data_IF_418170102340
#
_entry.id   IF_418170102340
#
_cell.length_a   1.000
_cell.length_b   1.000
_cell.length_c   1.000
_cell.angle_alpha   90.00
_cell.angle_beta   90.00
_cell.angle_gamma   90.00
#
_symmetry.space_group_name_H-M   'P 1'
#
loop_
_entity.id
_entity.type
_entity.pdbx_description
1 polymer ?
#
# COMPACT_ATOMS: atom_id res chain seq x y z
N UNK A 1 -27.25 -17.64 -6.10
CA UNK A 1 -25.41 -18.37 -5.58
C UNK A 1 -24.67 -17.50 -5.24
N UNK A 2 -24.12 -17.21 -4.41
CA UNK A 2 -23.33 -16.08 -3.91
C UNK A 2 -21.81 -15.99 -4.39
N UNK A 3 -21.50 -15.45 -4.91
CA UNK A 3 -20.36 -14.89 -5.32
C UNK A 3 -19.29 -15.10 -4.27
N UNK A 4 -18.24 -15.60 -4.17
CA UNK A 4 -17.11 -15.52 -3.25
C UNK A 4 -16.04 -14.69 -3.46
N UNK A 5 -16.03 -13.90 -2.45
CA UNK A 5 -14.88 -13.12 -1.99
C UNK A 5 -13.69 -14.05 -2.33
N UNK A 6 -12.52 -13.11 -3.38
CA UNK A 6 -11.58 -13.96 -3.52
C UNK A 6 -10.75 -13.45 -1.90
N UNK A 7 -10.50 -14.46 -1.14
CA UNK A 7 -9.35 -14.57 0.10
C UNK A 7 -8.07 -14.85 -0.60
N UNK A 8 -7.55 -13.96 -0.74
CA UNK A 8 -5.85 -14.01 -0.76
C UNK A 8 -5.92 -14.78 -0.01
N UNK A 9 -5.74 -16.14 0.23
CA UNK A 9 -5.07 -17.75 1.37
C UNK A 9 -4.05 -18.42 0.19
N UNK A 10 -3.14 -17.58 0.17
CA UNK A 10 -1.83 -18.73 -0.77
C UNK A 10 -1.76 -20.20 0.18
N UNK A 11 -2.39 -21.15 0.03
CA UNK A 11 -2.03 -22.21 1.24
C UNK A 11 -0.80 -22.77 0.75
N UNK A 12 -0.05 -22.99 1.78
CA UNK A 12 1.12 -23.99 2.02
C UNK A 12 0.60 -25.07 1.22
N UNK A 13 1.94 -25.63 0.50
CA UNK A 13 1.98 -27.36 -0.01
C UNK A 13 3.48 -26.98 0.34
N UNK A 14 4.09 -28.11 0.77
CA UNK A 14 5.12 -28.35 1.89
C UNK A 14 6.41 -28.68 0.88
N UNK A 15 7.46 -28.35 0.53
CA UNK A 15 8.95 -29.37 0.71
C UNK A 15 10.07 -27.62 0.93
N UNK A 16 10.55 -27.80 1.81
CA UNK A 16 12.16 -27.40 1.70
C UNK A 16 12.39 -25.96 1.95
N UNK A 17 12.83 -25.18 2.53
CA UNK A 17 13.97 -24.13 2.34
C UNK A 17 13.88 -23.00 2.56
N UNK A 18 13.46 -21.97 3.63
CA UNK A 18 13.80 -20.93 4.43
C UNK A 18 13.69 -19.83 3.60
N UNK A 19 12.06 -19.31 3.89
CA UNK A 19 11.94 -18.15 3.36
C UNK A 19 11.01 -17.24 3.69
N UNK A 20 10.61 -18.04 5.22
CA UNK A 20 9.43 -17.49 6.18
C UNK A 20 9.44 -16.23 6.60
N UNK A 21 10.78 -15.76 6.86
CA UNK A 21 11.09 -14.30 7.58
C UNK A 21 10.87 -13.30 6.81
N UNK A 22 10.92 -13.40 5.24
CA UNK A 22 10.26 -11.78 5.09
C UNK A 22 9.02 -11.54 4.91
N UNK A 23 8.29 -12.65 4.90
CA UNK A 23 6.83 -12.34 4.91
C UNK A 23 6.44 -11.21 5.78
N UNK A 24 6.67 -11.97 6.93
CA UNK A 24 6.68 -10.90 8.57
C UNK A 24 6.96 -9.59 8.88
N UNK A 25 7.95 -9.35 8.26
CA UNK A 25 8.43 -7.75 7.64
C UNK A 25 7.71 -6.85 6.75
N UNK A 26 6.91 -7.60 6.04
CA UNK A 26 6.47 -6.74 5.22
C UNK A 26 4.85 -6.71 5.35
N UNK A 27 4.05 -7.73 5.76
CA UNK A 27 2.93 -7.53 6.52
C UNK A 27 2.53 -5.91 7.41
N UNK A 28 3.63 -6.10 8.39
CA UNK A 28 3.28 -4.99 8.57
C UNK A 28 3.34 -3.58 7.93
N UNK A 29 4.02 -3.59 7.27
CA UNK A 29 4.26 -2.25 6.33
C UNK A 29 3.40 -1.76 5.01
N UNK A 30 2.50 -3.06 4.75
CA UNK A 30 0.98 -3.31 3.75
C UNK A 30 0.13 -2.91 4.83
N UNK A 31 0.06 -3.48 5.97
CA UNK A 31 -0.82 -3.26 6.79
C UNK A 31 -0.59 -2.11 7.21
N UNK A 32 0.26 -1.14 7.69
CA UNK A 32 0.88 0.09 7.80
C UNK A 32 0.30 1.11 7.13
N UNK A 33 0.47 0.89 5.93
CA UNK A 33 0.10 1.72 4.74
C UNK A 33 -1.68 1.80 4.41
N UNK A 34 -2.24 0.77 4.86
CA UNK A 34 -3.78 0.34 4.57
C UNK A 34 -4.90 0.69 5.84
N UNK A 35 -4.02 0.14 6.99
CA UNK A 35 -4.07 0.83 8.42
C UNK A 35 -3.81 1.80 8.10
N UNK A 36 -4.77 3.02 8.35
CA UNK A 36 -4.27 4.41 9.08
C UNK A 36 -5.13 3.84 10.47
N UNK A 37 -4.24 3.08 10.99
CA UNK A 37 -4.04 3.73 12.99
C UNK A 37 -4.63 4.97 13.15
N UNK A 38 -4.74 5.26 14.59
CA UNK A 38 -4.52 6.63 14.69
C UNK A 38 -3.70 7.49 14.27
N UNK A 39 -4.21 8.24 14.19
CA UNK A 39 -3.76 9.63 13.54
C UNK A 39 -2.10 9.75 12.79
N UNK A 40 -1.38 9.95 12.37
CA UNK A 40 0.06 10.88 12.88
C UNK A 40 -0.47 12.13 13.55
N UNK A 41 0.05 12.18 14.36
CA UNK A 41 0.90 13.58 14.88
C UNK A 41 1.41 14.08 13.40
N UNK A 42 0.95 14.79 12.74
CA UNK A 42 1.17 15.57 11.25
C UNK A 42 1.96 16.43 12.35
N UNK A 43 2.38 17.06 11.65
CA UNK A 43 3.23 18.69 11.73
C UNK A 43 1.96 19.70 12.22
N UNK A 44 0.62 18.78 11.64
CA UNK A 44 -0.42 19.81 12.22
C UNK A 44 -0.72 20.26 13.41
N UNK A 45 -0.63 19.13 14.63
CA UNK A 45 -1.00 19.38 15.46
C UNK A 45 -0.06 19.66 16.66
N UNK A 46 1.47 19.25 16.58
CA UNK A 46 2.79 20.20 17.09
C UNK A 46 2.18 21.33 17.61
N UNK A 47 2.02 22.78 16.95
CA UNK A 47 1.92 23.55 17.06
C UNK A 47 0.75 23.75 18.31
N UNK A 48 -0.08 23.26 18.84
CA UNK A 48 -0.89 23.01 19.93
C UNK A 48 -0.58 22.76 20.81
N UNK A 49 0.52 22.13 21.06
CA UNK A 49 0.77 20.69 21.96
C UNK A 49 2.06 21.21 22.43
N UNK A 50 2.51 20.99 24.18
CA UNK A 50 3.45 20.82 24.90
C UNK A 50 4.75 19.78 24.23
N UNK A 51 5.82 19.84 23.82
CA UNK A 51 6.89 18.46 23.45
C UNK A 51 6.70 17.75 24.49
N UNK A 52 6.25 17.42 25.56
CA UNK A 52 5.45 16.35 26.55
C UNK A 52 4.51 15.89 25.91
N UNK A 53 3.67 16.64 25.59
CA UNK A 53 2.31 16.04 24.98
C UNK A 53 2.49 15.72 23.73
N UNK A 54 3.43 15.82 22.77
CA UNK A 54 3.88 14.92 21.58
C UNK A 54 4.20 13.97 22.43
N UNK A 55 5.07 13.39 22.93
CA UNK A 55 5.68 12.44 22.93
C UNK A 55 4.39 11.53 23.60
N UNK A 56 3.43 11.99 24.95
CA UNK A 56 2.20 11.16 25.25
C UNK A 56 1.28 10.52 24.20
N UNK A 57 1.28 11.43 23.38
CA UNK A 57 0.45 11.07 22.07
C UNK A 57 1.50 10.06 21.32
N UNK A 58 2.68 9.91 21.22
CA UNK A 58 3.38 8.83 20.40
C UNK A 58 3.62 7.59 20.82
N UNK A 59 3.88 7.35 22.47
CA UNK A 59 4.00 6.41 23.22
C UNK A 59 2.43 5.83 22.97
N UNK A 60 1.44 6.55 22.86
CA UNK A 60 -0.29 5.88 22.67
C UNK A 60 -0.09 5.24 21.17
N UNK A 61 0.17 6.17 20.32
CA UNK A 61 0.44 5.52 18.90
C UNK A 61 1.03 4.10 18.32
N UNK A 62 2.35 4.21 19.18
CA UNK A 62 3.65 3.54 18.92
C UNK A 62 3.05 2.32 19.84
N UNK A 63 2.43 2.26 21.00
CA UNK A 63 1.40 1.23 22.09
C UNK A 63 1.23 0.13 21.13
N UNK A 64 2.12 -1.13 20.85
CA UNK A 64 1.53 -2.43 19.82
C UNK A 64 0.84 -3.64 20.35
N UNK A 65 0.68 -2.98 21.68
CA UNK A 65 -0.50 -3.98 22.94
C UNK A 65 -1.93 -3.40 23.09
N UNK A 66 -2.31 -2.18 22.41
CA UNK A 66 -3.77 -1.98 22.42
C UNK A 66 -3.96 -2.05 21.08
N UNK A 67 -5.37 -2.24 20.74
CA UNK A 67 -6.06 -2.37 19.40
C UNK A 67 -5.99 -1.21 19.10
N UNK A 68 -6.66 -1.16 18.11
CA UNK A 68 -6.68 0.57 17.39
C UNK A 68 -7.99 1.46 17.76
N UNK A 69 -8.89 0.99 18.23
CA UNK A 69 -10.44 1.39 19.04
C UNK A 69 -9.66 1.62 20.03
N UNK A 70 -8.61 0.86 21.41
CA UNK A 70 -8.30 1.45 22.56
C UNK A 70 -6.79 2.57 22.60
N UNK A 71 -6.67 2.74 21.31
CA UNK A 71 -5.51 3.77 21.37
C UNK A 71 -6.51 5.16 20.59
N UNK A 72 -7.27 4.57 19.47
CA UNK A 72 -8.39 5.85 19.86
C UNK A 72 -8.93 6.62 20.87
N UNK A 73 -9.42 5.85 21.35
CA UNK A 73 -10.16 6.05 22.90
C UNK A 73 -9.17 7.46 23.78
N UNK A 74 -7.90 6.22 23.74
CA UNK A 74 -6.73 6.90 24.90
C UNK A 74 -6.33 8.54 23.77
N UNK A 75 -5.99 8.67 22.85
CA UNK A 75 -6.40 10.21 22.05
C UNK A 75 -7.47 10.76 22.08
N UNK A 76 -8.38 10.24 22.36
CA UNK A 76 -9.41 11.78 22.71
C UNK A 76 -9.30 11.74 23.70
N UNK A 77 -8.93 11.14 25.04
CA UNK A 77 -8.94 11.32 26.19
C UNK A 77 -7.42 12.35 26.40
N UNK A 78 -6.39 12.33 25.77
CA UNK A 78 -5.69 12.74 25.93
C UNK A 78 -5.69 14.43 25.04
N UNK A 79 -6.75 14.53 23.78
CA UNK A 79 -7.26 15.38 23.34
C UNK A 79 -8.08 16.57 24.37
N UNK A 80 -8.64 15.70 24.62
CA UNK A 80 -9.59 16.44 26.29
C UNK A 80 -8.59 17.98 26.98
N UNK A 81 -7.43 16.59 27.65
CA UNK A 81 -6.60 17.00 28.58
C UNK A 81 -5.58 17.97 28.32
N UNK A 82 -5.45 18.14 26.86
CA UNK A 82 -4.62 19.10 26.00
C UNK A 82 -5.49 20.22 25.76
N UNK A 83 -6.79 20.11 25.73
CA UNK A 83 -7.94 21.19 25.66
C UNK A 83 -7.58 21.59 23.72
N UNK A 84 -6.79 20.28 23.00
CA UNK A 84 -7.27 20.24 21.52
C UNK A 84 -7.90 19.26 20.66
N UNK A 85 -9.14 18.92 21.56
CA UNK A 85 -10.08 17.69 21.11
C UNK A 85 -10.72 18.84 19.56
N UNK A 86 -11.01 19.51 19.24
CA UNK A 86 -11.28 20.33 17.76
C UNK A 86 -10.19 20.23 16.63
N UNK A 87 -8.73 20.02 17.22
CA UNK A 87 -8.45 20.40 16.15
C UNK A 87 -8.00 18.36 16.16
N UNK A 88 -8.20 17.66 17.10
CA UNK A 88 -7.96 15.99 16.80
C UNK A 88 -9.18 15.57 15.96
N UNK A 89 -10.08 16.68 15.95
CA UNK A 89 -11.10 15.96 15.33
C UNK A 89 -11.43 16.37 13.76
N UNK A 90 -10.35 17.64 13.65
CA UNK A 90 -10.29 17.84 11.72
C UNK A 90 -9.66 16.89 11.40
N UNK A 91 -8.62 16.78 12.12
CA UNK A 91 -7.71 15.93 11.59
C UNK A 91 -7.86 14.42 11.16
N UNK A 92 -8.76 13.99 12.21
CA UNK A 92 -8.98 12.60 12.12
C UNK A 92 -9.92 12.43 10.71
N UNK A 93 -11.17 13.63 10.36
CA UNK A 93 -12.05 13.97 9.10
C UNK A 93 -11.27 14.32 8.27
N UNK A 94 -9.82 14.42 7.99
CA UNK A 94 -9.27 14.97 6.80
C UNK A 94 -8.45 13.41 6.75
N UNK A 95 -8.03 12.54 7.20
CA UNK A 95 -7.45 11.54 7.30
C UNK A 95 -8.81 10.36 6.79
N UNK A 96 -9.97 10.30 7.10
CA UNK A 96 -10.66 9.68 6.56
C UNK A 96 -11.53 9.95 5.18
N UNK A 97 -11.10 11.30 4.61
CA UNK A 97 -11.15 11.67 3.51
C UNK A 97 -9.91 11.26 2.05
N UNK A 98 -8.84 11.70 3.12
CA UNK A 98 -7.77 10.58 2.30
C UNK A 98 -8.15 9.55 2.38
N UNK A 99 -8.24 8.68 3.35
CA UNK A 99 -8.48 7.25 3.24
C UNK A 99 -9.41 6.59 1.92
N UNK A 100 -10.79 7.43 1.64
CA UNK A 100 -11.48 6.77 0.99
C UNK A 100 -11.22 7.30 -0.10
N UNK A 101 -10.68 8.24 -0.17
CA UNK A 101 -9.83 8.77 -1.89
C UNK A 101 -9.43 7.68 -2.29
N UNK A 102 -8.26 7.38 -1.56
CA UNK A 102 -7.59 6.11 -2.21
C UNK A 102 -7.59 4.70 -1.85
N UNK A 103 -8.82 4.62 -1.27
CA UNK A 103 -9.82 3.20 -1.59
C UNK A 103 -10.04 3.16 -2.80
N UNK A 104 -11.09 4.73 -3.36
CA UNK A 104 -11.23 4.45 -4.41
C UNK A 104 -10.54 4.66 -5.78
N UNK A 105 -9.25 5.45 -5.66
CA UNK A 105 -8.31 4.95 -7.03
C UNK A 105 -7.68 4.01 -6.73
N UNK A 106 -7.73 3.15 -5.40
CA UNK A 106 -7.05 2.08 -6.21
C UNK A 106 -7.58 0.88 -6.60
N UNK A 107 -9.59 1.02 -6.17
CA UNK A 107 -10.21 0.62 -7.09
C UNK A 107 -10.31 0.65 -8.81
N UNK A 108 -10.42 1.98 -8.85
CA UNK A 108 -9.67 2.51 -10.59
C UNK A 108 -8.53 1.60 -11.21
N UNK A 109 -7.55 1.32 -10.36
CA UNK A 109 -6.64 0.62 -10.91
C UNK A 109 -6.68 -0.73 -11.31
N UNK A 110 -7.35 -1.54 -9.91
CA UNK A 110 -7.82 -2.33 -9.75
C UNK A 110 -8.66 -3.11 -11.22
N UNK A 111 -9.55 -2.11 -11.35
CA UNK A 111 -10.31 -2.56 -12.24
C UNK A 111 -9.51 -2.25 -13.66
N UNK A 112 -9.16 -1.47 -13.64
CA UNK A 112 -8.12 -1.42 -15.14
C UNK A 112 -6.99 -2.18 -15.39
N UNK A 113 -6.13 -2.70 -14.55
CA UNK A 113 -5.13 -3.44 -14.92
C UNK A 113 -5.49 -4.61 -15.63
N UNK A 114 -5.95 -5.52 -15.75
CA UNK A 114 -6.89 -6.76 -16.40
C UNK A 114 -6.77 -6.25 -18.25
N UNK A 115 -7.32 -4.78 -18.09
CA UNK A 115 -7.48 -4.41 -19.39
C UNK A 115 -5.70 -4.10 -20.04
N UNK A 116 -5.43 -3.31 -18.93
CA UNK A 116 -3.83 -2.36 -19.66
C UNK A 116 -2.47 -4.10 -19.68
N UNK A 117 -3.00 -5.02 -18.68
CA UNK A 117 -2.13 -6.04 -19.11
C UNK A 117 -2.55 -6.95 -20.52
N UNK A 118 -3.33 -7.14 -20.57
CA UNK A 118 -3.97 -7.50 -22.37
C UNK A 118 -3.74 -6.43 -23.49
N UNK A 119 -3.21 -5.15 -23.13
CA UNK A 119 -2.98 -4.21 -24.10
C UNK A 119 -1.47 -4.23 -24.35
N UNK A 120 -0.94 -4.51 -23.26
CA UNK A 120 0.54 -4.66 -23.40
C UNK A 120 1.39 -5.61 -24.03
N UNK A 121 0.20 -6.85 -23.17
CA UNK A 121 0.51 -8.16 -24.22
C UNK A 121 0.36 -8.28 -25.45
N UNK A 122 -0.71 -7.27 -26.16
CA UNK A 122 -0.60 -7.48 -27.60
C UNK A 122 0.76 -6.57 -28.02
N UNK A 123 1.25 -5.85 -27.79
CA UNK A 123 2.08 -4.89 -28.11
C UNK A 123 3.83 -6.00 -28.36
N UNK A 124 4.19 -6.55 -26.87
CA UNK A 124 4.88 -7.51 -26.99
C UNK A 124 4.87 -8.59 -27.30
N UNK A 125 3.87 -8.94 -27.74
CA UNK A 125 3.74 -10.83 -28.47
C UNK A 125 3.54 -10.87 -30.22
N UNK A 126 3.76 -9.09 -30.75
CA UNK A 126 3.08 -8.54 -31.63
C UNK A 126 4.49 -9.44 -32.52
N UNK A 127 4.27 -10.65 -33.21
CA UNK A 127 5.79 -10.99 -33.94
C UNK A 127 5.91 -9.91 -35.22
N UNK A 128 4.97 -8.87 -35.86
CA UNK A 128 5.15 -8.56 -36.15
C UNK A 128 6.14 -6.89 -36.68
N UNK A 129 6.40 -6.94 -35.07
CA UNK A 129 7.27 -5.82 -34.67
C UNK A 129 8.49 -6.02 -34.60
N UNK A 130 9.54 -5.02 -34.94
CA UNK A 130 10.96 -5.10 -34.17
C UNK A 130 11.06 -4.63 -32.66
N UNK A 131 11.76 -5.12 -32.35
CA UNK A 131 12.45 -4.76 -30.81
C UNK A 131 12.04 -3.41 -30.42
N UNK A 132 12.81 -2.98 -31.44
CA UNK A 132 12.80 -1.41 -31.41
C UNK A 132 11.27 -0.37 -31.49
N UNK A 133 10.79 -1.41 -32.46
CA UNK A 133 9.04 -0.90 -32.54
C UNK A 133 8.23 -1.43 -30.43
N UNK A 134 8.53 -2.22 -30.37
CA UNK A 134 7.67 -3.18 -28.91
C UNK A 134 8.40 -2.15 -27.84
N UNK A 135 9.55 -2.03 -28.11
CA UNK A 135 10.26 -0.79 -26.89
C UNK A 135 9.62 0.33 -26.94
N UNK A 136 9.39 1.18 -27.61
CA UNK A 136 8.61 2.35 -28.22
C UNK A 136 6.75 2.39 -28.05
N UNK A 137 6.52 1.27 -28.72
CA UNK A 137 4.88 1.12 -28.39
C UNK A 137 4.70 1.00 -26.96
N UNK A 138 5.41 0.11 -26.34
CA UNK A 138 5.44 0.20 -25.14
C UNK A 138 5.46 1.12 -24.16
N UNK A 139 6.66 1.76 -24.33
CA UNK A 139 7.27 3.15 -23.37
C UNK A 139 5.66 4.16 -24.08
N UNK A 140 4.67 3.89 -24.59
CA UNK A 140 4.01 5.41 -25.14
C UNK A 140 2.99 4.55 -24.16
N UNK A 141 2.13 3.31 -24.18
CA UNK A 141 1.24 2.56 -23.07
C UNK A 141 1.67 3.15 -22.24
N UNK A 142 3.03 3.44 -21.30
CA UNK A 142 3.56 3.04 -20.08
C UNK A 142 3.03 4.57 -19.79
N UNK A 143 3.53 5.53 -20.92
CA UNK A 143 3.56 7.19 -20.47
C UNK A 143 1.57 7.35 -20.39
N UNK A 144 1.24 6.48 -20.51
CA UNK A 144 -0.59 7.80 -20.77
C UNK A 144 -1.01 7.19 -19.34
N UNK A 145 -0.59 6.30 -18.46
CA UNK A 145 -1.13 6.26 -17.36
C UNK A 145 0.16 5.79 -15.95
N UNK A 146 0.63 7.02 -15.13
CA UNK A 146 1.81 6.51 -14.37
C UNK A 146 1.72 5.61 -13.68
N UNK A 147 0.22 5.40 -13.12
CA UNK A 147 -0.15 4.95 -11.18
C UNK A 147 -0.33 3.32 -12.00
N UNK A 148 -0.75 3.63 -13.17
CA UNK A 148 -1.08 1.87 -14.16
C UNK A 148 0.06 1.08 -14.33
N UNK A 149 0.88 1.88 -15.16
CA UNK A 149 1.87 1.56 -15.71
C UNK A 149 2.95 0.86 -13.88
N UNK A 150 2.95 1.69 -13.23
CA UNK A 150 3.64 1.81 -12.06
C UNK A 150 3.90 0.01 -11.35
N UNK A 151 1.97 0.13 -11.37
CA UNK A 151 1.68 -1.08 -11.10
C UNK A 151 1.60 -2.48 -12.16
N UNK A 152 1.43 -1.88 -12.97
CA UNK A 152 2.25 -3.18 -13.88
C UNK A 152 3.45 -3.56 -13.86
N UNK A 153 4.17 -2.32 -14.25
CA UNK A 153 5.49 -3.09 -13.60
C UNK A 153 5.92 -3.38 -12.65
N UNK A 154 5.46 -3.27 -11.13
CA UNK A 154 5.54 -3.83 -10.41
C UNK A 154 5.29 -5.28 -10.17
N UNK A 155 4.12 -5.61 -10.94
CA UNK A 155 4.07 -7.03 -11.13
C UNK A 155 4.55 -7.74 -12.00
N UNK A 156 5.10 -7.47 -13.39
CA UNK A 156 6.02 -8.01 -13.82
C UNK A 156 7.54 -8.55 -13.16
N UNK A 157 7.68 -7.49 -11.99
CA UNK A 157 8.96 -7.36 -11.72
C UNK A 157 8.95 -8.65 -10.22
N UNK A 158 7.61 -8.66 -9.93
CA UNK A 158 7.66 -9.81 -8.88
C UNK A 158 7.42 -11.17 -9.42
N UNK A 159 7.09 -11.51 -11.09
CA UNK A 159 6.46 -12.70 -11.61
C UNK A 159 7.71 -13.25 -12.18
N UNK A 160 8.70 -11.92 -12.59
CA UNK A 160 9.92 -12.73 -13.71
C UNK A 160 11.03 -12.56 -12.78
N UNK A 161 12.02 -13.91 -13.40
CA UNK A 161 12.76 -14.71 -12.18
C UNK A 161 13.82 -13.47 -12.24
N UNK A 162 14.25 -13.56 -10.84
CA UNK A 162 15.61 -12.56 -10.74
C UNK A 162 16.80 -12.37 -11.59
N UNK A 163 16.80 -14.37 -11.73
CA UNK A 163 18.15 -14.69 -12.92
C UNK A 163 17.34 -15.16 -14.35
N UNK A 164 17.45 -14.25 -15.09
CA UNK A 164 17.57 -14.63 -16.46
C UNK A 164 17.95 -15.63 -16.97
N UNK A 165 17.61 -16.57 -18.07
CA UNK A 165 18.38 -17.64 -18.71
C UNK A 165 20.11 -17.55 -18.71
N UNK A 166 20.04 -15.98 -18.90
CA UNK A 166 22.08 -15.82 -18.55
C UNK A 166 22.44 -15.59 -16.94
N UNK A 167 21.64 -15.92 -16.13
CA UNK A 167 22.49 -16.08 -14.53
C UNK A 167 23.11 -17.20 -14.25
N UNK A 168 24.44 -16.99 -14.29
CA UNK A 168 25.77 -18.00 -14.06
C UNK A 168 24.88 -18.67 -12.64
N UNK A 169 25.06 -20.01 -12.66
CA UNK A 169 25.50 -20.68 -11.39
C UNK A 169 26.64 -20.31 -10.94
N UNK A 170 26.64 -19.82 -9.37
CA UNK A 170 28.04 -20.05 -8.39
C UNK A 170 26.72 -20.00 -7.52
#
# INVERSE_FOLDING_TARGET
MKSAIILLVITATAHGRTEEWSLLETVPRIVSRFHFGPPPLALELAPFVTTEAQREYHDIRSNRTLTIGEQEAKIKQWAESNDISKQVLIMESNIMNIKNRLKEQVKEVINWLPVAFQEFSKVVENKNLTLNDIQQQAKKFMASDRELFRTLKFIFEQCTPRNGPHGNAR
#
